data_IF_364803507000
#
_entry.id   IF_364803507000
#
_cell.length_a   1.000
_cell.length_b   1.000
_cell.length_c   1.000
_cell.angle_alpha   90.00
_cell.angle_beta   90.00
_cell.angle_gamma   90.00
#
_symmetry.space_group_name_H-M   'P 1'
#
loop_
_entity.id
_entity.type
_entity.pdbx_description
1 polymer ?
#
# COMPACT_ATOMS: atom_id res chain seq x y z
N UNK A 1 -5.22 -9.88 18.59
CA UNK A 1 -4.41 -10.44 17.85
C UNK A 1 -4.45 -10.20 16.78
N UNK A 2 -3.16 -10.43 16.04
CA UNK A 2 -2.84 -10.11 14.51
C UNK A 2 -4.32 -10.30 13.70
N UNK A 3 -4.43 -9.92 12.49
CA UNK A 3 -5.56 -9.72 11.27
C UNK A 3 -5.29 -11.33 11.12
N UNK A 4 -3.97 -11.50 10.50
CA UNK A 4 -3.22 -12.74 9.77
C UNK A 4 -3.98 -14.32 11.02
N UNK A 5 -4.13 -13.80 11.76
CA UNK A 5 -4.34 -15.05 12.62
C UNK A 5 -5.39 -15.43 13.09
N UNK A 6 -6.66 -14.33 12.27
CA UNK A 6 -7.71 -14.69 12.63
C UNK A 6 -8.54 -15.54 11.18
N UNK A 7 -9.59 -16.74 11.68
CA UNK A 7 -10.52 -17.21 11.08
C UNK A 7 -11.43 -16.45 10.08
N UNK A 8 -12.41 -15.29 11.02
CA UNK A 8 -13.07 -14.68 10.34
C UNK A 8 -13.47 -13.35 10.80
N UNK A 9 -13.44 -12.55 10.05
CA UNK A 9 -14.00 -10.96 10.71
C UNK A 9 -15.23 -10.06 10.35
N UNK A 10 -15.71 -9.43 10.47
CA UNK A 10 -16.64 -8.68 10.82
C UNK A 10 -16.82 -7.93 9.06
N UNK A 11 -17.71 -8.42 8.92
CA UNK A 11 -18.47 -7.55 7.21
C UNK A 11 -17.73 -6.18 7.07
N UNK A 12 -17.47 -5.29 7.90
CA UNK A 12 -16.74 -3.77 7.89
C UNK A 12 -15.58 -3.64 7.65
N UNK A 13 -14.63 -4.71 8.61
CA UNK A 13 -13.13 -4.91 9.22
C UNK A 13 -12.55 -4.07 8.34
N UNK A 14 -12.87 -4.08 6.71
CA UNK A 14 -11.36 -4.11 5.80
C UNK A 14 -11.83 -2.29 5.43
N UNK A 15 -13.61 -1.79 5.62
CA UNK A 15 -13.58 -0.96 5.38
C UNK A 15 -13.05 0.38 6.73
N UNK A 16 -12.89 -0.53 7.98
CA UNK A 16 -12.31 -0.02 9.08
C UNK A 16 -10.79 0.60 8.69
N UNK A 17 -10.44 -0.47 8.20
CA UNK A 17 -8.88 -0.92 7.65
C UNK A 17 -8.42 0.78 7.22
N UNK A 18 -9.22 0.63 5.78
CA UNK A 18 -9.45 2.03 4.92
C UNK A 18 -9.47 3.45 6.02
N UNK A 19 -10.41 3.65 6.67
CA UNK A 19 -10.55 4.97 7.95
C UNK A 19 -9.25 4.71 8.70
N UNK A 20 -8.93 3.72 9.22
CA UNK A 20 -7.57 3.75 10.14
C UNK A 20 -6.32 3.84 9.36
N UNK A 21 -6.25 3.87 8.19
CA UNK A 21 -5.08 4.51 7.34
C UNK A 21 -5.07 5.77 6.96
N UNK A 22 -6.63 6.16 6.31
CA UNK A 22 -6.62 7.32 6.00
C UNK A 22 -6.47 8.64 7.25
N UNK A 23 -6.83 7.91 8.68
CA UNK A 23 -6.34 8.57 9.97
C UNK A 23 -4.90 8.79 10.40
N UNK A 24 -3.90 7.45 10.30
CA UNK A 24 -2.87 7.61 10.04
C UNK A 24 -2.44 8.70 9.30
N UNK A 25 -1.99 8.62 7.79
CA UNK A 25 -1.81 9.52 6.91
C UNK A 25 -2.03 11.46 7.27
N UNK A 26 -3.32 11.59 8.07
CA UNK A 26 -3.58 12.75 8.61
C UNK A 26 -2.95 12.98 10.03
N UNK A 27 -3.17 11.99 11.12
CA UNK A 27 -1.69 12.24 11.66
C UNK A 27 -0.79 12.57 11.84
N UNK A 28 -0.28 12.16 11.04
CA UNK A 28 1.14 11.97 10.28
C UNK A 28 1.62 12.98 9.70
N UNK A 29 0.49 14.26 9.23
CA UNK A 29 0.98 15.29 8.59
C UNK A 29 1.96 16.35 9.69
N UNK A 30 1.35 16.66 10.77
CA UNK A 30 1.83 17.44 11.50
C UNK A 30 3.14 16.66 12.25
N UNK A 31 3.32 15.62 12.62
CA UNK A 31 4.73 15.06 12.90
C UNK A 31 5.69 15.24 11.81
N UNK A 32 6.45 15.74 12.77
CA UNK A 32 8.11 15.71 12.31
C UNK A 32 9.25 15.85 12.90
N UNK A 33 10.12 15.09 12.16
CA UNK A 33 11.44 14.21 12.49
C UNK A 33 12.78 14.53 11.88
N UNK A 34 13.68 14.66 11.96
CA UNK A 34 14.94 15.19 11.00
C UNK A 34 15.02 14.32 10.44
N UNK A 35 15.46 12.55 11.70
CA UNK A 35 15.66 11.60 10.41
C UNK A 35 14.68 11.56 8.94
N UNK A 36 13.62 11.81 9.11
CA UNK A 36 12.33 11.24 7.64
C UNK A 36 12.83 12.63 6.69
N UNK A 37 13.48 13.18 6.98
CA UNK A 37 14.07 14.18 5.56
C UNK A 37 14.58 13.77 4.97
N UNK A 38 15.31 12.89 4.91
CA UNK A 38 16.29 12.63 3.73
C UNK A 38 16.14 10.96 3.68
N UNK A 39 15.60 10.19 4.83
CA UNK A 39 15.38 8.77 5.21
C UNK A 39 14.28 7.68 3.96
N UNK A 40 15.06 7.17 2.83
CA UNK A 40 14.21 6.55 1.83
C UNK A 40 14.83 5.30 2.20
N UNK A 41 13.60 4.14 2.21
CA UNK A 41 14.03 2.68 2.40
C UNK A 41 14.34 2.18 1.15
N UNK A 42 14.77 1.29 0.86
CA UNK A 42 15.14 1.16 -0.35
C UNK A 42 14.40 0.06 -0.90
N UNK A 43 13.27 -0.30 -0.13
CA UNK A 43 12.09 -0.83 -0.71
C UNK A 43 11.12 0.70 -1.19
N UNK A 44 11.38 1.43 -0.99
CA UNK A 44 10.44 2.37 -1.47
C UNK A 44 9.97 2.42 -3.00
N UNK A 45 8.76 2.69 -3.18
CA UNK A 45 8.53 1.94 -4.48
C UNK A 45 9.10 3.88 -5.97
N UNK A 46 9.45 4.69 -5.41
CA UNK A 46 10.36 5.32 -5.67
C UNK A 46 11.55 5.16 -5.99
N UNK A 47 12.03 4.56 -5.95
CA UNK A 47 13.55 3.73 -6.23
C UNK A 47 13.21 2.86 -7.22
N UNK A 48 12.15 1.99 -7.15
CA UNK A 48 12.10 0.45 -7.99
C UNK A 48 12.14 0.94 -9.70
N UNK A 49 12.09 2.31 -10.05
CA UNK A 49 12.37 2.12 -11.47
C UNK A 49 14.09 2.18 -11.65
N UNK A 50 14.63 2.57 -10.75
CA UNK A 50 16.26 2.39 -10.66
C UNK A 50 16.53 0.68 -10.76
N UNK A 51 15.92 -0.06 -10.85
CA UNK A 51 16.07 -1.49 -10.84
C UNK A 51 16.96 -2.09 -11.94
N UNK A 52 18.16 -2.37 -12.41
CA UNK A 52 19.09 -2.39 -13.28
C UNK A 52 19.04 -3.96 -13.52
N UNK A 53 19.37 -4.50 -14.97
CA UNK A 53 19.32 -5.42 -15.76
C UNK A 53 19.82 -6.63 -15.01
N UNK A 54 21.15 -6.58 -14.15
CA UNK A 54 21.42 -6.94 -13.03
C UNK A 54 20.75 -7.83 -11.83
N UNK A 55 19.77 -6.77 -10.99
CA UNK A 55 18.99 -7.00 -10.11
C UNK A 55 17.27 -7.47 -10.98
N UNK A 56 17.17 -7.58 -12.17
CA UNK A 56 16.11 -8.12 -12.83
C UNK A 56 16.41 -9.40 -13.00
N UNK A 57 17.47 -9.76 -13.20
CA UNK A 57 18.04 -11.42 -13.75
C UNK A 57 17.80 -12.31 -12.40
N UNK A 58 17.72 -12.02 -11.00
CA UNK A 58 16.79 -12.84 -9.98
C UNK A 58 15.58 -13.52 -10.63
N UNK A 59 14.54 -12.66 -11.52
CA UNK A 59 13.82 -13.48 -12.33
C UNK A 59 13.81 -14.25 -12.97
N UNK A 60 14.12 -15.89 -12.41
CA UNK A 60 14.77 -16.92 -13.71
C UNK A 60 13.74 -17.05 -14.64
N UNK A 61 12.37 -17.13 -14.87
CA UNK A 61 11.68 -17.04 -15.56
C UNK A 61 11.71 -15.58 -16.69
N UNK A 62 11.82 -16.09 -17.98
CA UNK A 62 11.93 -14.67 -18.81
C UNK A 62 10.47 -14.19 -19.50
N UNK A 63 9.41 -14.69 -19.00
CA UNK A 63 8.26 -14.12 -19.24
C UNK A 63 7.82 -13.22 -18.05
N UNK A 64 7.98 -13.79 -16.56
CA UNK A 64 7.88 -13.13 -15.73
C UNK A 64 8.76 -11.82 -15.72
N UNK A 65 9.79 -11.72 -16.45
CA UNK A 65 10.92 -10.43 -16.76
C UNK A 65 10.03 -9.44 -17.29
N UNK A 66 9.78 -10.10 -18.65
CA UNK A 66 9.47 -9.10 -19.26
C UNK A 66 8.05 -8.55 -18.90
N UNK A 67 6.95 -9.46 -17.74
CA UNK A 67 6.28 -8.67 -17.11
C UNK A 67 6.46 -7.79 -16.07
N UNK A 68 7.45 -8.03 -15.65
CA UNK A 68 7.72 -6.97 -14.75
C UNK A 68 8.60 -5.10 -15.54
N UNK A 69 9.31 -5.59 -16.28
CA UNK A 69 9.43 -4.42 -17.18
C UNK A 69 8.58 -3.78 -18.29
N UNK A 70 7.09 -4.40 -18.15
CA UNK A 70 6.56 -3.80 -18.95
C UNK A 70 5.27 -2.98 -17.71
N UNK A 71 5.32 -3.72 -16.54
CA UNK A 71 4.65 -3.37 -15.18
C UNK A 71 6.07 -1.40 -14.41
N UNK A 72 7.11 -1.58 -14.79
CA UNK A 72 7.91 -0.50 -14.42
C UNK A 72 8.11 0.63 -15.36
N UNK A 73 7.34 0.42 -16.89
CA UNK A 73 7.42 1.27 -17.60
C UNK A 73 6.44 1.67 -17.59
N UNK A 74 4.85 1.27 -17.22
CA UNK A 74 3.95 1.75 -16.98
C UNK A 74 3.74 2.89 -15.78
N UNK A 75 4.71 2.37 -15.09
CA UNK A 75 4.49 3.05 -13.70
C UNK A 75 5.50 4.42 -13.82
N UNK A 76 6.70 4.03 -14.55
CA UNK A 76 6.97 5.52 -14.97
C UNK A 76 6.06 6.37 -15.46
N UNK A 77 5.55 6.04 -16.36
CA UNK A 77 4.18 6.59 -17.08
C UNK A 77 3.20 7.25 -16.77
N UNK A 78 2.48 6.37 -15.85
CA UNK A 78 1.37 6.45 -15.78
C UNK A 78 1.30 7.37 -14.02
N UNK A 79 2.19 6.71 -13.34
CA UNK A 79 2.65 7.60 -11.68
C UNK A 79 4.10 8.19 -11.73
N UNK A 80 5.18 8.11 -11.89
CA UNK A 80 5.98 8.45 -11.89
C UNK A 80 6.11 10.31 -12.28
N UNK A 81 6.05 10.28 -13.26
CA UNK A 81 5.43 11.20 -14.56
C UNK A 81 5.23 12.08 -14.19
N UNK A 82 3.77 11.76 -13.55
CA UNK A 82 2.72 12.40 -12.97
C UNK A 82 2.98 12.81 -11.25
N UNK A 83 3.70 12.14 -10.51
CA UNK A 83 3.93 11.92 -8.63
C UNK A 83 3.70 13.72 -8.40
N UNK A 84 4.25 14.34 -9.41
CA UNK A 84 3.99 15.73 -8.89
C UNK A 84 2.56 16.65 -8.45
N UNK A 85 1.64 15.98 -9.21
CA UNK A 85 0.08 15.88 -8.93
C UNK A 85 -0.42 15.26 -7.39
N UNK A 86 0.56 14.57 -7.21
CA UNK A 86 0.20 13.32 -5.81
C UNK A 86 0.31 14.12 -4.71
N UNK A 87 -0.61 13.81 -3.50
CA UNK A 87 -0.15 14.36 -2.26
C UNK A 87 0.66 13.31 -2.01
N UNK A 88 1.93 14.35 -1.02
CA UNK A 88 2.71 13.46 -0.05
C UNK A 88 3.15 13.66 0.78
N UNK A 89 3.63 13.11 1.96
CA UNK A 89 3.63 13.11 3.19
C UNK A 89 4.13 11.87 4.39
N UNK A 90 4.08 11.81 5.48
CA UNK A 90 4.84 10.77 6.19
C UNK A 90 3.32 9.37 5.78
N UNK A 91 3.90 8.47 5.41
CA UNK A 91 3.49 7.20 5.67
C UNK A 91 3.90 6.38 6.44
N UNK A 92 2.71 4.91 7.04
CA UNK A 92 3.57 3.85 7.36
C UNK A 92 4.37 3.15 6.80
N UNK A 93 4.16 2.70 5.10
CA UNK A 93 5.04 2.03 4.49
C UNK A 93 4.66 0.70 4.06
N UNK A 94 4.45 -0.12 5.10
CA UNK A 94 3.95 -1.56 5.12
C UNK A 94 3.34 -2.11 5.95
N UNK A 95 1.85 -1.48 5.92
CA UNK A 95 0.42 -2.15 6.17
C UNK A 95 0.01 -3.21 5.66
N UNK A 96 0.64 -4.11 6.32
CA UNK A 96 -0.03 -5.59 5.97
C UNK A 96 -0.51 -6.15 6.88
N UNK A 97 -1.15 -7.45 6.52
CA UNK A 97 -1.38 -8.32 7.64
C UNK A 97 -1.09 -9.05 9.11
N UNK A 98 0.66 -8.79 8.28
CA UNK A 98 1.41 -8.66 9.99
C UNK A 98 1.13 -7.84 10.86
N UNK A 99 0.62 -6.88 10.01
CA UNK A 99 1.46 -5.51 11.38
C UNK A 99 -0.07 -4.68 11.60
N UNK A 100 -1.45 -5.52 11.39
CA UNK A 100 -2.69 -4.81 12.01
C UNK A 100 -2.66 -5.99 13.23
N UNK A 101 -3.27 -5.36 14.13
CA UNK A 101 -3.93 -5.75 15.15
C UNK A 101 -5.45 -5.52 15.76
N UNK A 102 -6.19 -6.76 15.84
CA UNK A 102 -7.75 -6.75 15.74
C UNK A 102 -7.87 -7.10 17.34
N UNK A 103 -9.21 -6.87 17.83
CA UNK A 103 -9.34 -6.82 18.90
C UNK A 103 -10.06 -8.30 18.63
N UNK A 104 -10.42 -9.47 19.74
CA UNK A 104 -10.90 -10.90 19.92
C UNK A 104 -12.16 -10.88 19.43
N UNK A 105 -13.00 -10.24 18.78
CA UNK A 105 -13.64 -10.42 17.79
C UNK A 105 -13.42 -9.84 16.23
N UNK A 106 -12.71 -9.66 16.43
CA UNK A 106 -12.13 -9.27 14.46
C UNK A 106 -12.82 -8.21 14.33
N UNK A 107 -13.84 -7.22 15.10
CA UNK A 107 -14.52 -6.17 14.42
C UNK A 107 -13.92 -4.67 14.51
N UNK A 108 -12.89 -4.86 15.17
CA UNK A 108 -11.93 -3.78 15.31
C UNK A 108 -10.78 -3.27 15.11
N UNK A 109 -10.39 -2.85 14.36
CA UNK A 109 -8.43 -2.52 14.28
C UNK A 109 -8.32 -1.64 15.50
N UNK A 110 -7.60 -2.69 16.26
CA UNK A 110 -6.88 -1.89 17.90
C UNK A 110 -5.53 -1.04 18.08
N UNK A 111 -4.58 -1.64 16.55
CA UNK A 111 -3.58 -1.13 16.51
C UNK A 111 -3.00 -0.95 14.97
N UNK A 112 -2.09 -0.12 14.38
CA UNK A 112 -1.43 -0.62 13.45
C UNK A 112 -0.06 -0.57 13.97
N UNK A 113 1.24 -2.18 13.84
CA UNK A 113 2.60 -1.70 14.69
C UNK A 113 3.10 -2.02 13.46
N UNK A 114 4.80 -1.67 13.81
CA UNK A 114 5.84 -1.56 13.27
C UNK A 114 6.36 -0.57 11.86
N UNK A 115 6.66 0.55 12.62
CA UNK A 115 6.72 2.03 12.26
C UNK A 115 8.48 1.91 11.45
N UNK A 116 8.98 0.80 11.29
CA UNK A 116 9.76 0.48 11.09
C UNK A 116 10.65 1.35 9.59
N UNK A 117 9.67 1.14 8.57
CA UNK A 117 9.32 1.38 7.09
C UNK A 117 9.08 2.83 6.61
N UNK A 118 8.54 3.63 7.96
CA UNK A 118 8.10 5.20 7.96
C UNK A 118 8.52 5.97 7.37
N UNK A 119 8.34 6.52 6.24
CA UNK A 119 8.88 7.71 5.54
C UNK A 119 8.25 8.61 4.62
N UNK A 120 8.55 9.68 4.29
CA UNK A 120 8.29 10.34 3.15
C UNK A 120 7.53 9.59 1.54
N UNK A 121 6.72 9.58 1.68
CA UNK A 121 6.26 9.20 -0.04
C UNK A 121 4.74 9.68 -0.04
N UNK A 122 4.34 8.92 -1.34
CA UNK A 122 2.44 9.30 -1.75
C UNK A 122 1.78 8.45 -1.18
N UNK A 123 0.58 9.29 -0.32
CA UNK A 123 -0.70 8.51 0.23
C UNK A 123 -1.14 7.34 -1.01
N UNK A 124 -1.51 7.74 -1.95
CA UNK A 124 -1.46 6.71 -2.78
C UNK A 124 -0.81 5.28 -2.88
N UNK A 125 0.05 5.20 -2.23
CA UNK A 125 0.98 4.17 -2.55
C UNK A 125 1.18 3.52 -1.08
N UNK A 126 0.64 4.12 -0.17
CA UNK A 126 0.02 3.10 1.60
C UNK A 126 -1.27 2.58 0.82
N UNK A 127 -2.42 3.54 0.10
CA UNK A 127 -3.20 3.13 0.09
C UNK A 127 -3.11 1.90 -1.23
N UNK A 128 -2.12 1.67 -2.18
CA UNK A 128 -2.11 0.77 -2.62
C UNK A 128 -1.51 -0.81 -2.13
N UNK A 129 -0.50 -0.68 -1.21
CA UNK A 129 0.17 -1.83 -0.26
C UNK A 129 -1.06 -1.86 0.83
N UNK A 130 -2.19 -1.21 1.23
CA UNK A 130 -3.14 -1.45 2.02
C UNK A 130 -4.24 -2.33 1.30
N UNK A 131 -4.44 -1.95 0.19
CA UNK A 131 -5.53 -2.92 -0.92
C UNK A 131 -4.99 -4.09 -1.29
N UNK A 132 -3.88 -3.98 -1.21
CA UNK A 132 -2.73 -5.13 -1.78
C UNK A 132 -3.24 -6.77 -1.23
N UNK A 133 -2.53 -6.16 0.42
CA UNK A 133 -2.74 -7.25 1.47
C UNK A 133 -4.10 -7.71 1.51
N UNK A 134 -4.94 -6.32 1.92
CA UNK A 134 -6.43 -6.73 1.93
C UNK A 134 -6.94 -8.11 0.93
N UNK A 135 -6.36 -7.48 -0.07
CA UNK A 135 -7.23 -8.60 -1.33
C UNK A 135 -6.64 -10.11 -1.38
N UNK A 136 -4.61 -10.23 -0.85
CA UNK A 136 -4.06 -11.04 -0.85
C UNK A 136 -4.85 -12.13 0.84
N UNK A 137 -5.06 -11.61 1.57
CA UNK A 137 -5.29 -12.03 2.66
C UNK A 137 -6.72 -13.15 3.04
N UNK A 138 -7.80 -12.32 1.40
CA UNK A 138 -8.77 -12.94 1.59
C UNK A 138 -8.63 -13.63 0.20
N UNK A 139 -7.55 -14.20 -0.55
CA UNK A 139 -8.16 -14.94 -2.20
C UNK A 139 -8.60 -16.09 -2.48
N UNK A 140 -8.69 -16.66 -1.22
CA UNK A 140 -9.26 -18.12 -0.90
C UNK A 140 -10.87 -17.91 -1.27
N UNK A 141 -11.43 -16.63 -1.15
CA UNK A 141 -12.51 -16.52 -0.62
C UNK A 141 -13.09 -15.86 -2.57
N UNK A 142 -14.54 -15.81 -2.20
CA UNK A 142 -15.03 -15.53 -4.11
C UNK A 142 -15.58 -14.15 -4.03
N UNK A 143 -14.98 -13.48 -5.03
CA UNK A 143 -14.80 -12.07 -4.91
C UNK A 143 -13.94 -11.35 -3.69
N UNK A 144 -12.91 -12.02 -4.14
CA UNK A 144 -12.57 -10.87 -2.69
C UNK A 144 -11.47 -9.91 -3.19
N UNK A 145 -11.76 -9.00 -4.17
CA UNK A 145 -11.61 -8.25 -5.18
C UNK A 145 -12.62 -6.90 -4.06
N UNK A 146 -13.92 -7.14 -3.70
CA UNK A 146 -14.63 -6.33 -2.44
C UNK A 146 -13.49 -5.91 -1.45
N UNK A 147 -12.71 -6.46 -0.96
CA UNK A 147 -12.19 -6.34 0.75
C UNK A 147 -11.30 -5.38 0.15
N UNK A 148 -10.41 -4.96 -1.11
CA UNK A 148 -9.87 -4.00 -1.66
C UNK A 148 -10.83 -2.72 -2.16
N UNK A 149 -12.23 -3.20 -2.44
CA UNK A 149 -13.34 -1.75 -2.26
C UNK A 149 -13.42 -1.09 -0.57
N UNK A 150 -13.65 -2.09 -0.09
CA UNK A 150 -13.91 -1.73 1.34
C UNK A 150 -13.13 -1.05 1.95
N UNK A 151 -11.64 -0.94 2.08
CA UNK A 151 -10.57 -0.56 1.93
C UNK A 151 -10.06 1.04 1.55
N UNK A 152 -10.47 1.03 -0.08
CA UNK A 152 -10.54 2.00 -0.81
C UNK A 152 -11.83 3.08 -0.12
N UNK A 153 -13.35 2.39 -0.22
CA UNK A 153 -14.08 3.17 0.42
C UNK A 153 -13.82 3.89 1.51
N UNK A 154 -13.33 3.41 2.51
CA UNK A 154 -13.35 3.53 3.92
C UNK A 154 -11.92 5.01 4.13
N UNK A 155 -10.49 5.09 3.09
CA UNK A 155 -9.88 5.26 3.37
C UNK A 155 -10.56 6.77 2.67
N UNK A 156 -10.90 6.92 1.23
CA UNK A 156 -11.73 8.11 0.86
C UNK A 156 -12.72 9.01 1.76
N UNK A 157 -13.09 8.54 3.01
CA UNK A 157 -13.57 9.33 3.79
C UNK A 157 -12.46 10.06 4.03
N UNK A 158 -11.49 10.33 4.85
CA UNK A 158 -10.49 10.72 5.18
C UNK A 158 -9.34 11.45 4.30
N UNK A 159 -8.92 10.60 3.71
CA UNK A 159 -8.42 11.31 2.16
C UNK A 159 -8.70 11.46 0.59
N UNK A 160 -9.35 12.55 -0.28
CA UNK A 160 -9.85 12.79 -1.41
C UNK A 160 -8.71 12.20 -2.62
N UNK A 161 -8.88 11.02 -3.09
CA UNK A 161 -7.48 10.91 -4.27
C UNK A 161 -8.07 11.68 -5.71
N UNK A 162 -7.05 12.84 -6.02
CA UNK A 162 -7.65 13.16 -7.44
C UNK A 162 -7.71 12.06 -8.58
N UNK A 163 -8.03 12.69 -9.59
CA UNK A 163 -7.81 11.38 -10.92
C UNK A 163 -6.61 10.44 -10.81
N UNK A 164 -5.75 11.44 -11.21
CA UNK A 164 -4.43 10.85 -11.59
C UNK A 164 -4.06 9.90 -10.32
N UNK A 165 -4.25 10.26 -9.08
CA UNK A 165 -3.70 9.30 -8.14
C UNK A 165 -4.68 8.06 -8.07
N UNK A 166 -5.95 8.24 -8.48
CA UNK A 166 -6.82 7.10 -8.82
C UNK A 166 -6.52 6.33 -9.84
N UNK A 167 -5.95 6.89 -10.72
CA UNK A 167 -5.66 5.88 -12.26
C UNK A 167 -4.24 5.37 -11.88
N UNK A 168 -3.44 5.87 -11.48
CA UNK A 168 -2.30 5.46 -10.56
C UNK A 168 -2.92 4.01 -9.53
N UNK A 169 -3.69 4.47 -8.89
CA UNK A 169 -3.41 2.96 -8.25
C UNK A 169 -3.50 1.50 -8.39
N UNK A 170 -4.16 1.16 -9.72
CA UNK A 170 -4.07 -0.42 -10.17
C UNK A 170 -2.59 -0.38 -10.16
N UNK A 171 -1.41 0.32 -10.77
CA UNK A 171 -0.41 -0.17 -11.16
C UNK A 171 0.28 0.29 -10.04
N UNK A 172 0.13 1.21 -9.15
CA UNK A 172 1.00 0.92 -7.48
C UNK A 172 0.73 -0.61 -6.67
N UNK A 173 -0.94 -0.84 -7.33
CA UNK A 173 -1.19 -2.09 -6.29
C UNK A 173 -0.27 -3.38 -6.83
N UNK A 174 0.13 -3.50 -8.84
CA UNK A 174 0.71 -4.32 -9.45
C UNK A 174 2.29 -4.44 -8.74
N UNK A 175 2.38 -3.55 -8.74
CA UNK A 175 4.06 -3.01 -8.68
C UNK A 175 4.26 -3.74 -6.77
N UNK A 176 3.42 -3.88 -6.09
CA UNK A 176 3.93 -4.88 -4.75
C UNK A 176 3.65 -5.72 -4.71
N UNK A 177 2.94 -5.83 -5.69
CA UNK A 177 2.28 -7.99 -5.69
C UNK A 177 3.86 -8.10 -6.49
N UNK A 178 4.32 -7.82 -7.38
CA UNK A 178 5.71 -8.13 -7.84
C UNK A 178 7.18 -8.36 -6.71
N UNK A 179 7.18 -7.84 -5.74
CA UNK A 179 7.83 -8.30 -5.01
C UNK A 179 7.83 -9.16 -4.05
#
# INVERSE_FOLDING_TARGET
KIIFSCGEYAPNLFELLGEVTGQINIALQTFHHSFYDNYIPPWSLSLFINLTEEELSVVDCVEHRAIVKKILKQFQTDTLDKCHLFQYGKIHGDINEQNIIVNNSADTISAIIDYEDCHCSYYVFELAITILYAILLNEHKPDYFCYGEQVFKGYTKYIQLNNDEIYALPICIKLHYSH
#
